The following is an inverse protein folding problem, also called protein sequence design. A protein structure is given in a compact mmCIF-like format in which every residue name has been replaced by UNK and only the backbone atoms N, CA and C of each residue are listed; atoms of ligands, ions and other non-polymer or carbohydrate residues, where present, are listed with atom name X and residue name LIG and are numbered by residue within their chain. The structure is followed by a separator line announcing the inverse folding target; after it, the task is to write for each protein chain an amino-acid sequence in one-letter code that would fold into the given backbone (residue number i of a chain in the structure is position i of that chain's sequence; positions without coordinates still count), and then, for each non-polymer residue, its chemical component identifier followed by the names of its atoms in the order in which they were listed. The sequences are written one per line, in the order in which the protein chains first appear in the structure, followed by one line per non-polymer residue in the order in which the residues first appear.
data_IF_935322333791
#
_entry.id   IF_935322333791
#
_cell.length_a   1.000
_cell.length_b   1.000
_cell.length_c   1.000
_cell.angle_alpha   90.00
_cell.angle_beta   90.00
_cell.angle_gamma   90.00
#
_symmetry.space_group_name_H-M   'P 1'
#
loop_
_entity.id
_entity.type
_entity.pdbx_description
1 polymer ?
#
# COMPACT_ATOMS: atom_id res chain seq x y z
N UNK A 1 -10.28 -41.25 -34.88
CA UNK A 1 -9.73 -41.15 -36.50
C UNK A 1 -8.45 -42.50 -36.80
N UNK A 2 -8.16 -43.41 -37.11
CA UNK A 2 -7.43 -44.09 -36.62
C UNK A 2 -5.89 -43.56 -37.55
N UNK A 3 -4.91 -43.47 -36.80
CA UNK A 3 -3.28 -42.67 -38.17
C UNK A 3 -2.94 -43.70 -38.32
N UNK A 4 -2.95 -42.57 -39.57
CA UNK A 4 -1.83 -44.07 -40.89
C UNK A 4 -1.07 -44.64 -40.49
N UNK A 5 -0.47 -46.13 -40.66
CA UNK A 5 0.54 -47.04 -40.19
C UNK A 5 2.13 -46.44 -40.27
N UNK A 6 2.49 -45.83 -41.24
CA UNK A 6 3.16 -44.42 -40.98
C UNK A 6 3.19 -43.21 -39.99
N UNK A 7 2.45 -42.75 -39.76
CA UNK A 7 2.68 -41.88 -38.36
C UNK A 7 2.53 -42.63 -37.27
N UNK A 8 2.07 -43.79 -37.16
CA UNK A 8 1.85 -44.13 -36.29
C UNK A 8 3.46 -45.07 -35.57
N UNK A 9 4.25 -45.40 -36.62
CA UNK A 9 5.10 -45.81 -36.79
C UNK A 9 6.43 -44.38 -36.25
N UNK A 10 6.47 -43.00 -36.86
CA UNK A 10 7.10 -42.16 -36.75
C UNK A 10 6.78 -41.52 -35.37
N UNK A 11 5.35 -41.65 -34.59
CA UNK A 11 5.09 -41.33 -33.62
C UNK A 11 5.69 -42.15 -32.13
N UNK A 12 5.94 -43.66 -32.86
CA UNK A 12 6.64 -44.82 -31.88
C UNK A 12 8.14 -43.97 -31.55
N UNK A 13 8.52 -43.74 -32.86
CA UNK A 13 9.89 -43.58 -32.69
C UNK A 13 10.44 -42.31 -31.92
N UNK A 14 9.52 -40.87 -32.17
CA UNK A 14 9.47 -39.97 -31.56
C UNK A 14 9.37 -40.16 -29.77
N UNK A 15 8.13 -41.01 -29.28
CA UNK A 15 8.44 -41.42 -28.18
C UNK A 15 9.41 -42.05 -27.54
N UNK A 16 9.98 -43.42 -28.42
CA UNK A 16 11.29 -43.78 -27.89
C UNK A 16 12.63 -43.00 -27.46
N UNK A 17 12.66 -42.14 -28.90
CA UNK A 17 13.76 -40.93 -28.43
C UNK A 17 13.32 -40.07 -27.34
N UNK A 18 12.49 -39.62 -26.94
CA UNK A 18 12.04 -38.96 -26.02
C UNK A 18 12.07 -39.32 -24.27
N UNK A 19 11.69 -40.88 -24.33
CA UNK A 19 11.51 -41.74 -23.32
C UNK A 19 13.62 -41.74 -23.16
N UNK A 20 13.72 -42.16 -24.05
CA UNK A 20 15.58 -42.20 -24.05
C UNK A 20 16.01 -41.07 -23.15
N UNK A 21 15.58 -39.74 -23.63
CA UNK A 21 15.94 -38.20 -23.24
C UNK A 21 15.84 -38.48 -21.70
N UNK A 22 14.50 -38.86 -21.64
CA UNK A 22 13.85 -38.68 -19.86
C UNK A 22 14.82 -39.86 -19.10
N UNK A 23 15.42 -40.78 -19.69
CA UNK A 23 16.43 -41.95 -18.55
C UNK A 23 17.69 -41.11 -18.66
N UNK A 24 17.80 -40.59 -19.66
CA UNK A 24 19.37 -40.30 -19.45
C UNK A 24 18.93 -39.10 -18.49
N UNK A 25 18.23 -38.06 -18.06
CA UNK A 25 18.10 -37.10 -17.64
C UNK A 25 18.30 -37.34 -16.25
N UNK A 26 17.14 -38.54 -16.06
CA UNK A 26 16.86 -39.17 -14.60
C UNK A 26 18.03 -39.67 -14.07
N UNK A 27 18.92 -40.72 -14.94
CA UNK A 27 20.24 -41.01 -14.67
C UNK A 27 21.10 -39.90 -13.94
N UNK A 28 21.17 -39.03 -14.56
CA UNK A 28 22.35 -37.80 -14.57
C UNK A 28 21.27 -37.16 -13.35
N UNK A 29 20.44 -36.78 -12.95
CA UNK A 29 19.62 -35.98 -11.56
C UNK A 29 19.46 -37.32 -10.65
N UNK A 30 19.87 -38.34 -10.15
CA UNK A 30 20.55 -39.39 -9.65
C UNK A 30 22.14 -39.38 -8.91
N UNK A 31 23.02 -38.82 -9.92
CA UNK A 31 24.06 -38.50 -9.85
C UNK A 31 24.48 -37.62 -9.20
N UNK A 32 24.80 -37.94 -7.51
CA UNK A 32 25.63 -36.34 -6.81
C UNK A 32 26.21 -35.86 -7.41
N UNK A 33 26.59 -34.55 -7.51
CA UNK A 33 27.37 -33.56 -7.94
C UNK A 33 27.61 -33.44 -9.37
N UNK A 34 26.57 -33.66 -10.36
CA UNK A 34 26.85 -33.51 -11.70
C UNK A 34 26.28 -32.09 -11.92
N UNK A 35 26.35 -31.24 -12.56
CA UNK A 35 26.10 -30.20 -12.89
C UNK A 35 24.63 -29.92 -13.33
N UNK A 36 23.91 -30.93 -13.79
CA UNK A 36 22.60 -31.24 -14.18
C UNK A 36 21.50 -31.09 -12.41
N UNK A 37 21.85 -32.04 -11.94
CA UNK A 37 21.32 -32.19 -9.88
C UNK A 37 22.57 -30.83 -9.56
N UNK A 38 23.44 -30.12 -9.44
CA UNK A 38 23.54 -29.31 -9.27
C UNK A 38 22.61 -27.94 -9.11
N UNK A 39 22.39 -27.87 -10.23
CA UNK A 39 21.35 -26.91 -10.84
C UNK A 39 20.07 -26.82 -10.56
N UNK A 40 19.50 -28.17 -10.40
CA UNK A 40 18.38 -28.53 -10.43
C UNK A 40 17.93 -28.14 -8.38
N UNK A 41 18.96 -28.63 -7.94
CA UNK A 41 18.75 -28.44 -6.62
C UNK A 41 19.05 -26.80 -5.89
N UNK A 42 20.16 -26.21 -6.66
CA UNK A 42 20.35 -24.57 -6.61
C UNK A 42 19.19 -23.93 -7.20
N UNK A 43 18.04 -24.46 -8.12
CA UNK A 43 17.26 -23.49 -8.30
C UNK A 43 15.43 -24.23 -7.24
N UNK A 44 15.69 -25.03 -6.87
CA UNK A 44 14.70 -25.82 -5.82
C UNK A 44 15.25 -24.82 -4.06
N UNK A 45 16.33 -24.89 -4.51
CA UNK A 45 16.29 -24.29 -3.42
C UNK A 45 16.34 -22.43 -2.99
N UNK A 46 16.32 -21.66 -4.28
CA UNK A 46 16.32 -20.82 -4.41
C UNK A 46 14.04 -20.56 -4.37
N UNK A 47 14.12 -21.55 -4.77
CA UNK A 47 12.03 -21.11 -5.22
C UNK A 47 11.78 -21.87 -3.86
N UNK A 48 12.29 -22.47 -3.09
CA UNK A 48 12.10 -22.82 -0.92
C UNK A 48 12.34 -21.41 -0.66
N UNK A 49 13.77 -20.98 -0.76
CA UNK A 49 13.25 -19.54 -0.27
C UNK A 49 12.72 -18.40 -0.42
N UNK A 50 12.13 -17.99 -1.81
CA UNK A 50 11.03 -17.19 -2.32
C UNK A 50 9.76 -17.58 -1.77
N UNK A 51 9.32 -19.28 -1.46
CA UNK A 51 8.07 -19.70 -0.91
C UNK A 51 8.04 -19.26 0.52
N UNK A 52 9.14 -19.69 1.25
CA UNK A 52 8.99 -19.01 2.97
C UNK A 52 9.19 -17.64 2.79
N UNK A 53 9.84 -16.77 2.22
CA UNK A 53 9.66 -15.52 2.38
C UNK A 53 8.35 -14.48 2.14
N UNK A 54 7.83 -14.95 1.30
CA UNK A 54 6.23 -14.36 0.97
C UNK A 54 5.30 -15.35 1.82
N UNK A 55 5.57 -16.33 2.47
CA UNK A 55 4.22 -17.27 3.22
C UNK A 55 4.77 -16.66 4.80
N UNK A 56 5.92 -16.37 5.36
CA UNK A 56 6.42 -15.27 6.04
C UNK A 56 5.68 -13.96 6.42
N UNK A 57 5.94 -13.20 5.07
CA UNK A 57 4.99 -12.04 5.18
C UNK A 57 3.87 -12.05 4.86
N UNK A 58 2.92 -12.73 4.05
CA UNK A 58 2.24 -12.89 4.53
C UNK A 58 1.35 -13.44 5.77
N UNK A 59 1.69 -14.14 6.29
CA UNK A 59 1.30 -14.28 7.92
C UNK A 59 1.62 -13.81 8.77
N UNK A 60 2.69 -12.56 8.55
CA UNK A 60 3.29 -11.56 9.60
C UNK A 60 2.09 -10.70 9.63
N UNK A 61 1.75 -10.08 8.41
CA UNK A 61 0.77 -9.12 7.52
C UNK A 61 -0.61 -9.50 8.49
N UNK A 62 -1.25 -10.58 8.71
CA UNK A 62 -2.32 -11.23 9.07
C UNK A 62 -1.88 -11.02 10.42
N UNK A 63 -0.98 -11.12 11.10
CA UNK A 63 -1.06 -11.67 12.68
C UNK A 63 -1.25 -9.95 13.01
N UNK A 64 -0.21 -9.25 12.75
CA UNK A 64 -0.26 -7.51 13.03
C UNK A 64 -1.60 -6.93 12.69
N UNK A 65 -2.53 -7.64 11.89
CA UNK A 65 -3.82 -6.97 11.39
C UNK A 65 -3.53 -5.86 10.17
N UNK A 66 -2.19 -6.23 9.33
CA UNK A 66 -1.92 -4.95 8.33
C UNK A 66 -3.10 -5.64 6.94
N UNK A 67 -3.35 -7.13 6.87
CA UNK A 67 -3.86 -7.29 5.93
C UNK A 67 -5.01 -8.55 7.05
N UNK A 68 -6.27 -8.86 6.38
CA UNK A 68 -6.59 -9.98 7.17
C UNK A 68 -7.17 -11.31 5.91
N UNK A 69 -7.35 -12.18 6.66
CA UNK A 69 -7.62 -13.55 5.80
C UNK A 69 -8.69 -13.31 4.26
N UNK A 70 -9.80 -12.49 4.77
CA UNK A 70 -10.38 -12.00 3.03
C UNK A 70 -9.78 -11.51 1.60
N UNK A 71 -8.91 -10.31 2.54
CA UNK A 71 -7.85 -9.91 1.88
C UNK A 71 -6.76 -10.78 0.90
N UNK A 72 -6.42 -11.60 1.73
CA UNK A 72 -5.45 -12.77 1.12
C UNK A 72 -6.00 -13.34 0.32
N UNK A 73 -7.08 -14.22 0.11
CA UNK A 73 -8.36 -15.09 -0.38
C UNK A 73 -8.58 -14.21 -1.59
N UNK A 74 -8.56 -12.80 -1.38
CA UNK A 74 -9.29 -11.66 -2.91
C UNK A 74 -7.78 -11.73 -3.71
N UNK A 75 -6.52 -11.21 -3.15
CA UNK A 75 -5.24 -10.99 -3.99
C UNK A 75 -5.29 -12.69 -4.72
N UNK A 76 -5.46 -13.50 -4.05
CA UNK A 76 -5.35 -15.25 -4.74
C UNK A 76 -6.23 -15.51 -6.00
N UNK A 77 -7.38 -15.11 -5.64
CA UNK A 77 -8.59 -15.24 -6.52
C UNK A 77 -8.30 -13.99 -7.87
N UNK A 78 -7.96 -13.05 -7.68
CA UNK A 78 -7.89 -11.66 -8.69
C UNK A 78 -6.25 -12.41 -9.36
N UNK A 79 -5.35 -13.37 -9.14
CA UNK A 79 -4.21 -13.64 -9.67
C UNK A 79 -3.14 -13.09 -9.44
N UNK A 80 -2.56 -12.64 -7.88
CA UNK A 80 -1.58 -12.26 -7.07
C UNK A 80 -0.89 -10.76 -7.96
N UNK A 81 -1.72 -10.69 -9.33
CA UNK A 81 -1.44 -9.04 -9.41
C UNK A 81 -2.35 -8.15 -9.22
N UNK A 82 -2.13 -6.91 -8.84
CA UNK A 82 -2.67 -5.32 -8.88
C UNK A 82 -3.81 -5.41 -9.87
N UNK A 83 -4.87 -6.66 -10.50
CA UNK A 83 -5.63 -6.08 -11.35
C UNK A 83 -6.92 -5.36 -10.45
N UNK A 84 -6.46 -4.81 -8.87
CA UNK A 84 -7.16 -3.69 -8.63
C UNK A 84 -5.45 -2.69 -9.41
N UNK A 85 -6.27 -1.87 -10.80
CA UNK A 85 -5.82 -0.62 -10.85
C UNK A 85 -6.47 0.03 -9.21
N UNK A 86 -5.76 1.66 -9.25
CA UNK A 86 -6.37 2.31 -8.15
C UNK A 86 -8.02 2.17 -8.43
N UNK A 87 -8.83 2.12 -6.88
CA UNK A 87 -9.95 1.39 -7.11
C UNK A 87 -10.72 2.89 -7.70
N UNK A 88 -11.59 1.92 -8.97
CA UNK A 88 -12.12 3.22 -9.75
C UNK A 88 -12.84 4.33 -8.96
N UNK A 89 -12.05 5.78 -9.30
CA UNK A 89 -11.75 7.24 -8.65
C UNK A 89 -13.46 6.95 -8.40
N UNK A 90 -13.09 7.60 -6.98
CA UNK A 90 -14.83 7.49 -6.51
C UNK A 90 -15.54 8.47 -7.53
N UNK A 91 -17.15 8.16 -7.74
CA UNK A 91 -17.89 9.10 -9.04
C UNK A 91 -17.32 10.39 -8.54
N UNK A 92 -16.54 11.20 -9.65
CA UNK A 92 -16.29 12.45 -9.70
C UNK A 92 -17.48 13.34 -8.82
N UNK A 93 -16.84 14.11 -7.88
CA UNK A 93 -18.18 14.80 -7.12
C UNK A 93 -18.03 15.77 -8.36
N UNK A 94 -20.03 16.53 -8.13
CA UNK A 94 -20.50 17.41 -8.69
C UNK A 94 -19.40 18.21 -9.36
N UNK A 95 -19.70 18.99 -10.85
CA UNK A 95 -18.16 19.50 -10.67
C UNK A 95 -18.41 21.33 -9.96
N UNK A 96 -16.49 20.86 -9.08
CA UNK A 96 -16.70 21.75 -7.69
C UNK A 96 -16.26 23.05 -8.25
N UNK A 97 -16.95 24.04 -7.94
CA UNK A 97 -16.86 25.16 -8.34
C UNK A 97 -15.91 26.09 -8.30
N UNK A 98 -14.94 26.21 -9.27
CA UNK A 98 -13.70 26.75 -9.21
C UNK A 98 -13.13 26.99 -7.81
N UNK A 99 -12.03 26.16 -7.78
CA UNK A 99 -11.45 26.67 -6.25
C UNK A 99 -11.47 25.87 -5.46
N UNK A 100 -12.36 24.98 -5.26
CA UNK A 100 -12.51 23.53 -4.24
C UNK A 100 -11.62 22.78 -4.10
N UNK A 101 -11.10 22.24 -3.22
CA UNK A 101 -10.08 21.39 -3.05
C UNK A 101 -10.42 20.14 -2.95
N UNK A 102 -10.58 19.08 -3.48
CA UNK A 102 -11.01 17.68 -2.62
C UNK A 102 -9.69 16.77 -2.34
N UNK A 103 -10.11 15.66 -1.16
CA UNK A 103 -8.95 15.22 -0.38
C UNK A 103 -9.00 13.29 -0.98
N UNK A 104 -8.10 12.75 -0.57
CA UNK A 104 -7.99 11.16 -1.15
C UNK A 104 -8.89 10.37 -0.80
N UNK A 105 -10.66 10.92 -0.21
CA UNK A 105 -11.37 10.50 -0.23
C UNK A 105 -12.84 10.68 -0.94
N UNK A 106 -12.14 11.88 -1.60
CA UNK A 106 -13.57 12.39 -2.44
C UNK A 106 -14.48 13.38 -1.56
N UNK A 107 -14.05 13.89 -0.65
CA UNK A 107 -14.87 14.95 -0.23
C UNK A 107 -13.92 16.02 -0.08
N UNK A 108 -15.05 16.97 -0.74
CA UNK A 108 -15.11 18.78 -0.46
C UNK A 108 -14.69 19.40 0.40
N UNK A 109 -13.27 19.69 0.39
CA UNK A 109 -12.12 20.70 1.84
C UNK A 109 -13.03 22.27 1.23
N UNK A 110 -14.01 22.62 2.24
CA UNK A 110 -13.96 23.70 2.36
C UNK A 110 -12.95 24.95 2.58
N UNK A 111 -12.33 26.02 2.06
CA UNK A 111 -11.37 26.80 2.07
C UNK A 111 -10.71 27.06 3.07
N UNK A 112 -11.87 27.27 4.16
CA UNK A 112 -11.57 27.54 5.49
C UNK A 112 -12.49 26.50 6.49
N UNK A 113 -11.76 25.87 7.24
CA UNK A 113 -12.22 24.84 8.58
C UNK A 113 -12.67 25.68 9.36
N UNK A 114 -14.28 25.34 9.38
CA UNK A 114 -15.22 25.81 10.05
C UNK A 114 -15.66 25.47 11.30
N UNK A 115 -14.67 24.00 11.53
CA UNK A 115 -14.81 23.35 12.68
C UNK A 115 -15.25 23.89 14.29
N UNK A 116 -15.87 23.76 15.16
CA UNK A 116 -15.98 24.89 16.47
C UNK A 116 -14.79 23.70 17.24
N UNK A 117 -13.75 24.08 17.70
CA UNK A 117 -12.28 23.77 18.49
C UNK A 117 -12.23 24.29 19.83
N UNK A 118 -12.28 24.06 21.04
CA UNK A 118 -12.03 24.68 22.07
C UNK A 118 -10.60 25.35 22.27
N UNK A 119 -10.68 26.46 22.69
CA UNK A 119 -8.92 26.74 22.86
C UNK A 119 -8.87 26.31 24.37
N UNK A 120 -7.83 25.37 24.93
CA UNK A 120 -6.91 24.72 25.56
C UNK A 120 -6.70 26.03 26.76
N UNK A 121 -6.43 27.20 26.58
CA UNK A 121 -6.08 28.02 27.43
C UNK A 121 -6.98 28.82 27.75
N UNK A 122 -8.30 29.15 27.13
CA UNK A 122 -9.17 30.03 27.79
C UNK A 122 -10.62 29.53 27.64
N UNK A 123 -10.59 28.10 26.59
CA UNK A 123 -11.87 27.39 27.14
C UNK A 123 -13.24 27.85 26.25
N UNK A 124 -12.56 29.10 25.47
CA UNK A 124 -13.54 29.76 24.12
C UNK A 124 -13.30 28.72 23.19
N UNK A 125 -14.90 28.40 22.57
CA UNK A 125 -14.92 27.51 21.42
C UNK A 125 -15.08 28.78 20.24
N UNK A 126 -13.96 28.48 19.19
CA UNK A 126 -13.54 29.12 18.21
C UNK A 126 -13.37 28.45 16.74
N UNK A 127 -13.79 28.96 15.75
CA UNK A 127 -13.29 28.03 14.39
C UNK A 127 -11.87 28.05 14.18
N UNK A 128 -11.58 26.71 13.46
CA UNK A 128 -10.29 25.83 13.62
C UNK A 128 -9.68 26.87 12.57
N UNK A 129 -10.53 27.33 11.44
CA UNK A 129 -9.34 28.23 10.48
C UNK A 129 -9.55 29.44 11.14
N UNK A 130 -10.18 29.88 12.24
CA UNK A 130 -9.16 31.04 12.99
C UNK A 130 -8.29 30.83 14.18
N UNK A 131 -7.99 30.06 14.46
CA UNK A 131 -7.30 29.64 15.68
C UNK A 131 -6.24 30.42 15.68
N UNK A 132 -5.11 30.23 14.66
CA UNK A 132 -3.80 31.00 14.92
C UNK A 132 -4.30 32.43 15.06
N UNK A 133 -4.49 33.46 14.39
CA UNK A 133 -5.40 35.01 15.08
C UNK A 133 -6.24 34.79 16.62
N UNK A 134 -6.52 33.83 17.13
CA UNK A 134 -7.25 33.63 18.39
C UNK A 134 -5.62 33.51 19.26
N UNK A 135 -4.68 32.39 18.84
CA UNK A 135 -3.43 31.93 19.56
C UNK A 135 -2.84 33.24 19.78
N UNK A 136 -2.53 34.34 18.68
CA UNK A 136 -2.03 35.57 18.60
C UNK A 136 -2.39 36.64 20.11
N UNK A 137 -3.88 36.73 19.67
CA UNK A 137 -4.72 37.48 21.23
C UNK A 137 -4.90 36.69 22.54
N UNK A 138 -4.77 35.63 22.36
CA UNK A 138 -4.98 34.81 23.29
C UNK A 138 -3.78 34.46 25.00
N UNK A 139 -2.43 34.13 23.82
CA UNK A 139 -1.40 33.63 23.69
C UNK A 139 -0.16 35.36 24.06
N UNK A 140 -1.19 36.08 23.21
CA UNK A 140 0.02 37.55 23.46
C UNK A 140 -0.41 38.93 24.50
N UNK A 141 -0.74 37.94 25.58
CA UNK A 141 -1.07 38.53 26.89
C UNK A 141 0.23 39.85 26.97
N UNK A 142 1.08 39.44 26.47
CA UNK A 142 2.18 40.42 27.18
C UNK A 142 1.96 41.90 26.19
N UNK A 143 1.30 41.81 25.14
CA UNK A 143 1.41 43.39 24.54
C UNK A 143 -0.19 44.11 25.16
N UNK A 144 -1.20 43.20 25.79
CA UNK A 144 -2.11 44.56 26.12
C UNK A 144 -1.57 44.89 27.55
N UNK A 145 -0.92 43.92 28.72
CA UNK A 145 -0.69 44.47 29.95
C UNK A 145 0.73 45.77 29.21
N UNK A 146 1.25 45.74 28.34
CA UNK A 146 2.52 46.55 28.38
C UNK A 146 1.68 48.30 27.83
N UNK A 147 0.80 47.66 27.02
CA UNK A 147 -0.13 48.83 25.99
C UNK A 147 -1.13 49.35 27.59
N UNK A 148 -1.53 48.65 28.40
CA UNK A 148 -1.88 49.45 29.74
C UNK A 148 -1.13 49.77 30.19
N UNK A 149 -0.06 49.59 30.52
CA UNK A 149 0.85 50.34 31.37
C UNK A 149 1.53 51.67 31.14
N UNK A 150 1.88 51.43 29.86
CA UNK A 150 2.14 52.84 28.56
C UNK A 150 1.00 53.71 28.97
N UNK A 151 -0.53 53.48 28.93
CA UNK A 151 -1.32 54.28 28.80
C UNK A 151 -1.36 54.78 30.05
N UNK A 152 -1.12 54.08 31.23
CA UNK A 152 -1.38 54.41 32.73
C UNK A 152 -0.05 55.48 33.01
N UNK A 153 0.95 55.41 32.47
CA UNK A 153 2.05 56.26 32.64
C UNK A 153 2.20 57.42 31.77
N UNK A 154 0.84 57.69 30.79
CA UNK A 154 1.20 58.59 29.86
C UNK A 154 -0.44 59.49 30.31
N UNK A 155 -1.58 58.89 30.96
CA UNK A 155 -1.82 59.77 31.91
C UNK A 155 -1.13 60.37 32.93
N UNK A 156 -0.63 59.64 33.25
CA UNK A 156 0.60 60.58 34.78
C UNK A 156 1.19 61.59 34.63
N UNK A 157 1.41 61.74 33.07
CA UNK A 157 2.44 62.63 32.83
C UNK A 157 1.56 64.25 32.20
N UNK A 158 0.42 64.51 32.90
CA UNK A 158 -0.06 65.74 32.34
C UNK A 158 -1.15 66.11 33.52
#
# INVERSE_FOLDING_TARGET
MALKPAQLAWEATLLRERLKFVRELKAELAEPGCAVAASVDAYSSLIDGVIEDVALEVHRAVQTGVDDLADVRHRLASGGGSAGGPPPPPPLPPPVAKGAMVDVFGHVVPPIALDQVSCPNCNRKVAAGRFAPHLEKCMGRGRQASRAANKRLSTMEM
#
